data_IF_487038894005
#
_entry.id   IF_487038894005
#
_cell.length_a   1.000
_cell.length_b   1.000
_cell.length_c   1.000
_cell.angle_alpha   90.00
_cell.angle_beta   90.00
_cell.angle_gamma   90.00
#
_symmetry.space_group_name_H-M   'P 1'
#
loop_
_entity.id
_entity.type
_entity.pdbx_description
1 polymer ?
#
# COMPACT_ATOMS: atom_id res chain seq x y z
N UNK A 1 -1.78 5.52 21.33
CA UNK A 1 -2.30 4.37 20.68
C UNK A 1 -3.18 5.47 19.79
N UNK A 2 -2.74 5.14 18.17
CA UNK A 2 -3.14 6.11 17.79
C UNK A 2 -3.46 4.75 16.45
N UNK A 3 -4.77 4.48 16.55
CA UNK A 3 -5.63 2.96 15.62
C UNK A 3 -6.48 3.65 15.77
N UNK A 4 -7.46 4.42 14.27
CA UNK A 4 -8.84 5.15 14.60
C UNK A 4 -9.48 5.18 13.49
N UNK A 5 -9.25 3.66 12.32
CA UNK A 5 -10.17 3.55 11.87
C UNK A 5 -10.04 1.66 12.01
N UNK A 6 -11.21 1.10 11.90
CA UNK A 6 -10.98 -0.56 12.43
C UNK A 6 -11.57 -1.21 11.07
N UNK A 7 -11.81 -0.52 10.11
CA UNK A 7 -12.26 -0.82 8.78
C UNK A 7 -11.50 0.00 7.70
N UNK A 8 -10.82 -0.34 6.52
CA UNK A 8 -10.58 0.14 5.23
C UNK A 8 -11.80 1.28 4.80
N UNK A 9 -12.80 0.90 5.32
CA UNK A 9 -14.09 1.57 4.88
C UNK A 9 -14.17 3.01 5.90
N UNK A 10 -13.92 2.67 7.08
CA UNK A 10 -13.57 3.46 8.52
C UNK A 10 -12.77 5.23 7.94
N UNK A 11 -11.71 4.47 7.47
CA UNK A 11 -10.38 5.15 7.49
C UNK A 11 -10.35 5.92 5.91
N UNK A 12 -11.20 5.11 5.36
CA UNK A 12 -11.41 6.37 4.30
C UNK A 12 -12.53 7.27 3.55
N UNK A 13 -13.48 6.67 4.32
CA UNK A 13 -15.24 7.49 4.48
C UNK A 13 -15.35 9.03 4.44
N UNK A 14 -14.45 9.69 5.33
CA UNK A 14 -14.36 10.87 5.34
C UNK A 14 -13.54 11.30 3.48
N UNK A 15 -12.39 10.77 3.21
CA UNK A 15 -12.06 11.07 1.82
C UNK A 15 -13.64 10.64 0.33
N UNK A 16 -14.63 10.14 1.12
CA UNK A 16 -15.50 9.71 0.19
C UNK A 16 -16.72 11.07 0.19
N UNK A 17 -16.83 11.32 1.42
CA UNK A 17 -17.60 12.28 1.60
C UNK A 17 -17.33 14.02 2.08
N UNK A 18 -15.69 14.11 1.94
CA UNK A 18 -15.14 15.93 1.62
C UNK A 18 -14.13 15.67 0.72
N UNK A 19 -13.71 14.66 0.35
CA UNK A 19 -12.19 14.95 -0.41
C UNK A 19 -13.10 15.21 -2.04
N UNK A 20 -12.16 16.56 -2.46
CA UNK A 20 -12.55 16.40 -4.08
C UNK A 20 -12.21 15.06 -4.74
N UNK A 21 -12.88 14.91 -6.05
CA UNK A 21 -12.96 14.46 -7.15
C UNK A 21 -11.96 13.43 -7.22
N UNK A 22 -10.61 13.96 -6.84
CA UNK A 22 -9.13 13.58 -7.28
C UNK A 22 -8.68 12.17 -6.49
N UNK A 23 -9.10 12.61 -4.90
CA UNK A 23 -8.91 11.40 -3.56
C UNK A 23 -9.62 10.47 -3.89
N UNK A 24 -11.41 10.34 -4.68
CA UNK A 24 -12.17 9.33 -4.66
C UNK A 24 -11.45 8.86 -6.00
N UNK A 25 -10.72 9.69 -7.10
CA UNK A 25 -10.22 8.25 -8.06
C UNK A 25 -8.88 7.88 -7.94
N UNK A 26 -8.60 8.34 -6.52
CA UNK A 26 -6.81 7.62 -6.03
C UNK A 26 -7.58 6.29 -5.62
N UNK A 27 -8.73 6.31 -4.77
CA UNK A 27 -9.58 5.38 -4.78
C UNK A 27 -9.92 4.16 -5.18
N UNK A 28 -10.16 4.61 -6.46
CA UNK A 28 -11.39 3.60 -7.45
C UNK A 28 -12.58 3.60 -7.73
N UNK A 29 -12.88 4.97 -7.25
CA UNK A 29 -14.45 5.61 -7.57
C UNK A 29 -14.16 6.15 -9.01
N UNK A 30 -14.91 5.16 -10.20
CA UNK A 30 -14.81 5.52 -11.59
C UNK A 30 -15.14 7.02 -12.15
N UNK A 31 -14.33 7.59 -12.85
CA UNK A 31 -15.02 8.17 -14.07
C UNK A 31 -13.57 8.47 -15.53
N UNK A 32 -14.09 8.13 -16.67
CA UNK A 32 -13.91 7.58 -17.49
C UNK A 32 -12.45 8.08 -17.98
N UNK A 33 -11.95 9.42 -18.02
CA UNK A 33 -10.34 10.17 -18.66
C UNK A 33 -9.85 10.17 -17.92
N UNK A 34 -8.08 10.10 -17.56
CA UNK A 34 -7.27 10.89 -17.39
C UNK A 34 -5.87 9.89 -17.32
N UNK A 35 -5.48 10.63 -18.19
CA UNK A 35 -3.51 10.26 -17.89
C UNK A 35 -3.08 9.85 -16.82
N UNK A 36 -2.07 8.72 -16.47
CA UNK A 36 -1.61 7.69 -15.28
C UNK A 36 -0.65 8.33 -14.81
N UNK A 37 -1.23 9.60 -13.39
CA UNK A 37 -0.61 10.17 -12.54
C UNK A 37 0.61 8.86 -12.01
N UNK A 38 1.01 9.23 -11.13
CA UNK A 38 2.36 8.79 -10.87
C UNK A 38 2.02 8.33 -9.60
N UNK A 39 2.65 7.34 -9.17
CA UNK A 39 1.84 6.06 -7.84
C UNK A 39 2.93 7.64 -6.92
N UNK A 40 3.29 8.33 -6.69
CA UNK A 40 4.07 9.10 -6.08
C UNK A 40 3.29 10.45 -5.57
N UNK A 41 2.79 10.98 -6.82
CA UNK A 41 1.85 11.80 -7.05
C UNK A 41 0.33 11.35 -6.28
N UNK A 42 0.25 9.94 -6.47
CA UNK A 42 -1.36 9.87 -5.71
C UNK A 42 -1.06 9.24 -4.12
N UNK A 43 0.26 9.00 -4.20
CA UNK A 43 0.57 9.21 -2.65
C UNK A 43 0.57 10.37 -1.61
N UNK A 44 1.14 11.11 -2.27
CA UNK A 44 1.15 12.81 -1.30
C UNK A 44 -0.40 13.20 -1.52
N UNK A 45 -1.19 12.91 -2.19
CA UNK A 45 -2.35 13.60 -1.92
C UNK A 45 -3.34 12.93 -1.02
N UNK A 46 -3.32 11.73 -1.03
CA UNK A 46 -3.95 10.63 -0.08
C UNK A 46 -3.33 10.87 1.08
N UNK A 47 -2.15 10.98 1.58
CA UNK A 47 -1.35 11.47 2.54
C UNK A 47 -1.76 12.47 3.14
N UNK A 48 -1.97 13.64 2.37
CA UNK A 48 -2.61 15.21 2.83
C UNK A 48 -4.08 15.52 3.14
N UNK A 49 -4.79 14.46 2.83
CA UNK A 49 -6.02 14.53 3.29
C UNK A 49 -6.34 13.27 4.21
N UNK A 50 -5.67 12.22 4.11
CA UNK A 50 -5.49 11.23 5.61
C UNK A 50 -5.01 12.12 6.78
N UNK A 51 -3.87 12.46 6.83
CA UNK A 51 -3.33 13.01 8.31
C UNK A 51 -3.61 14.64 8.60
N UNK A 52 -4.41 14.89 7.50
CA UNK A 52 -5.61 16.09 7.54
C UNK A 52 -6.81 15.61 8.76
N UNK A 53 -6.97 14.57 9.29
CA UNK A 53 -7.79 14.21 9.46
C UNK A 53 -7.09 14.25 11.72
N UNK A 54 -8.05 14.49 12.36
CA UNK A 54 -7.28 14.28 13.56
C UNK A 54 -7.16 13.01 14.13
N UNK A 55 -7.38 11.97 13.94
CA UNK A 55 -7.59 10.52 14.55
C UNK A 55 -6.60 9.75 13.73
N UNK A 56 -6.17 10.05 12.34
CA UNK A 56 -5.26 9.56 11.35
C UNK A 56 -3.66 10.19 11.54
N UNK A 57 -3.37 9.23 12.45
CA UNK A 57 -1.90 9.86 12.54
C UNK A 57 -0.77 8.92 12.60
N UNK A 58 -1.04 7.61 11.80
CA UNK A 58 -0.38 6.64 11.91
C UNK A 58 0.03 6.19 10.26
N UNK A 59 1.41 6.25 9.88
CA UNK A 59 1.59 5.96 8.78
C UNK A 59 1.79 4.90 8.21
N UNK A 60 1.85 3.99 9.56
CA UNK A 60 1.76 2.23 8.78
C UNK A 60 0.48 1.84 8.19
N UNK A 61 -0.38 2.38 9.56
CA UNK A 61 -1.84 1.91 9.28
C UNK A 61 -1.84 2.67 8.15
N UNK A 62 -1.80 4.00 7.08
CA UNK A 62 -1.86 4.56 5.73
C UNK A 62 -1.19 3.62 4.80
N UNK A 63 -0.15 3.65 4.81
CA UNK A 63 0.31 2.78 3.98
C UNK A 63 -0.07 1.12 3.89
N UNK A 64 -0.61 0.47 4.87
CA UNK A 64 -1.49 -0.90 5.06
C UNK A 64 -2.39 -0.65 3.97
N UNK A 65 -3.36 0.56 4.26
CA UNK A 65 -4.54 0.50 3.21
C UNK A 65 -4.20 1.12 2.12
N UNK A 66 -2.91 1.90 2.00
CA UNK A 66 -2.98 2.58 0.61
C UNK A 66 -3.40 1.91 -0.70
N UNK A 67 -4.19 2.17 -1.75
CA UNK A 67 -4.49 1.65 -3.05
C UNK A 67 -3.48 2.02 -3.84
N UNK A 68 -3.14 0.26 -3.93
CA UNK A 68 -2.01 0.15 -5.08
C UNK A 68 -2.81 0.11 -6.52
N UNK A 69 -3.61 0.77 -7.25
CA UNK A 69 -4.50 1.32 -7.83
C UNK A 69 -4.52 2.26 -8.68
N UNK A 70 -4.46 2.53 -10.37
CA UNK A 70 -4.87 3.27 -10.83
C UNK A 70 -6.27 3.68 -11.41
N UNK A 71 -6.59 4.26 -11.01
CA UNK A 71 -7.89 4.68 -11.32
C UNK A 71 -8.85 4.19 -10.49
N UNK A 72 -8.83 3.05 -9.95
CA UNK A 72 -9.49 2.23 -8.85
C UNK A 72 -9.19 0.94 -9.95
N UNK A 73 -8.48 0.56 -11.01
CA UNK A 73 -7.88 -0.26 -11.30
C UNK A 73 -6.63 -1.27 -10.41
N UNK A 74 -6.50 -2.33 -10.17
CA UNK A 74 -5.29 -2.62 -9.33
C UNK A 74 -3.93 -2.56 -10.57
N UNK A 75 -2.96 -2.25 -10.01
CA UNK A 75 -1.89 -2.24 -10.95
C UNK A 75 -1.19 -3.96 -10.89
N UNK A 76 -1.53 -3.80 -12.24
CA UNK A 76 -1.47 -5.76 -13.23
C UNK A 76 -0.08 -5.62 -12.57
N UNK A 77 -0.15 -7.09 -11.99
CA UNK A 77 1.88 -8.06 -11.48
C UNK A 77 2.35 -7.69 -13.16
N UNK A 78 3.00 -7.32 -12.81
CA UNK A 78 4.20 -6.90 -13.92
C UNK A 78 4.52 -8.60 -14.46
N UNK A 79 4.80 -9.47 -13.50
CA UNK A 79 5.03 -10.80 -14.12
C UNK A 79 4.00 -11.65 -14.30
N UNK A 80 4.28 -12.71 -15.18
CA UNK A 80 3.41 -13.42 -15.68
C UNK A 80 2.64 -14.40 -14.54
N UNK A 81 1.37 -15.03 -15.33
CA UNK A 81 0.35 -15.50 -14.23
C UNK A 81 0.99 -17.02 -14.09
N UNK A 82 1.82 -17.25 -14.27
CA UNK A 82 2.49 -18.86 -13.75
C UNK A 82 2.60 -19.17 -12.48
N UNK A 83 3.04 -17.55 -11.83
CA UNK A 83 3.20 -17.44 -10.27
C UNK A 83 1.70 -17.14 -10.06
N UNK A 84 0.72 -17.71 -9.97
CA UNK A 84 -0.75 -17.47 -9.89
C UNK A 84 -1.07 -17.75 -8.14
N UNK A 85 0.12 -18.64 -7.71
CA UNK A 85 -0.37 -18.86 -6.22
C UNK A 85 1.10 -18.20 -5.11
N UNK A 86 1.38 -16.73 -5.74
CA UNK A 86 2.14 -16.04 -4.85
C UNK A 86 1.30 -15.00 -4.40
N UNK A 87 1.66 -14.27 -2.89
CA UNK A 87 1.15 -13.06 -2.40
C UNK A 87 1.00 -12.06 -3.43
N UNK A 88 -1.11 -11.37 -3.33
CA UNK A 88 -0.89 -10.75 -3.80
C UNK A 88 -0.29 -9.37 -4.30
N UNK A 89 0.19 -8.88 -5.24
CA UNK A 89 0.84 -7.70 -5.62
C UNK A 89 0.71 -6.30 -4.88
N UNK A 90 -0.63 -6.32 -4.94
CA UNK A 90 -0.86 -5.18 -3.75
C UNK A 90 -0.72 -5.28 -2.37
N UNK A 91 -0.44 -6.49 -1.45
CA UNK A 91 0.29 -6.12 -0.13
C UNK A 91 1.61 -6.67 -0.11
N UNK A 92 2.53 -7.36 -1.16
CA UNK A 92 3.65 -6.85 -1.00
C UNK A 92 3.99 -5.72 -1.56
N UNK A 93 3.46 -4.74 -2.50
CA UNK A 93 3.70 -3.92 -2.63
C UNK A 93 3.92 -2.92 -0.95
N UNK A 94 2.55 -2.92 -0.24
CA UNK A 94 2.48 -2.57 0.74
C UNK A 94 3.75 -2.51 1.92
N UNK A 95 3.81 -4.01 1.86
CA UNK A 95 5.24 -4.13 3.09
C UNK A 95 6.36 -3.68 2.64
N UNK A 96 6.58 -3.29 1.12
CA UNK A 96 7.87 -2.77 0.88
C UNK A 96 7.70 -1.54 1.05
N UNK A 97 6.73 -0.79 0.91
CA UNK A 97 6.51 0.40 1.37
C UNK A 97 7.05 0.90 3.06
N UNK A 98 6.21 0.11 3.49
CA UNK A 98 6.62 -0.21 4.85
C UNK A 98 8.16 -0.21 5.61
N UNK A 99 8.46 -1.34 5.00
CA UNK A 99 9.97 -1.36 5.01
C UNK A 99 11.41 -0.41 4.55
N UNK A 100 10.57 0.49 3.37
CA UNK A 100 11.09 1.87 2.55
C UNK A 100 10.99 3.00 3.94
N UNK A 101 9.95 2.86 4.37
CA UNK A 101 9.57 3.78 5.55
C UNK A 101 10.39 4.11 6.37
N UNK A 102 10.72 2.87 7.10
CA UNK A 102 11.66 2.22 8.42
C UNK A 102 12.96 2.46 7.94
N UNK A 103 13.19 2.91 6.62
CA UNK A 103 14.87 2.64 6.16
C UNK A 103 15.77 0.98 6.31
N UNK A 104 14.69 0.50 6.36
CA UNK A 104 15.13 -1.15 6.38
C UNK A 104 16.06 -1.64 5.40
N UNK A 105 17.84 -1.70 5.01
CA UNK A 105 17.69 -2.41 3.96
C UNK A 105 17.68 -3.86 3.21
N UNK A 106 17.24 -4.77 4.57
CA UNK A 106 16.76 -6.35 4.24
C UNK A 106 15.28 -6.71 4.84
N UNK A 107 14.86 -7.21 3.67
CA UNK A 107 13.66 -8.05 4.12
C UNK A 107 13.66 -8.62 5.86
N UNK A 108 14.53 -9.43 6.30
CA UNK A 108 14.55 -10.14 7.60
C UNK A 108 14.11 -8.97 8.48
N UNK A 109 14.63 -7.69 8.45
CA UNK A 109 14.14 -6.17 9.71
C UNK A 109 12.26 -6.71 9.70
N UNK A 110 11.79 -6.43 8.14
CA UNK A 110 10.47 -6.43 8.18
C UNK A 110 9.34 -7.85 8.68
N UNK A 111 10.38 -9.21 8.42
CA UNK A 111 9.40 -10.33 9.09
C UNK A 111 10.08 -9.88 10.55
N UNK A 112 10.44 -9.75 11.21
CA UNK A 112 10.91 -9.59 12.48
C UNK A 112 9.57 -8.36 12.76
N UNK A 113 10.07 -7.48 12.29
CA UNK A 113 8.56 -6.44 12.83
C UNK A 113 6.87 -7.04 12.73
N UNK A 114 6.63 -7.70 11.47
CA UNK A 114 5.56 -8.48 11.29
C UNK A 114 5.23 -9.44 12.60
N UNK A 115 6.04 -10.14 12.75
CA UNK A 115 6.36 -11.13 13.85
C UNK A 115 5.82 -10.30 15.07
N UNK A 116 6.17 -9.45 15.42
CA UNK A 116 5.85 -8.43 16.62
C UNK A 116 4.95 -7.78 16.76
N UNK A 117 4.11 -7.55 15.25
CA UNK A 117 3.62 -6.79 15.45
C UNK A 117 2.01 -7.20 14.36
N UNK A 118 1.27 -8.52 15.10
CA UNK A 118 0.20 -8.84 13.97
C UNK A 118 -1.21 -7.92 14.16
N UNK A 119 -0.98 -6.73 14.52
CA UNK A 119 -2.27 -5.80 14.02
C UNK A 119 -2.01 -5.13 13.03
N UNK A 120 -0.88 -5.29 12.51
CA UNK A 120 -0.53 -4.87 10.87
C UNK A 120 -0.82 -5.50 9.93
N UNK A 121 -0.42 -6.88 10.08
CA UNK A 121 -0.94 -8.16 9.37
C UNK A 121 -2.09 -8.37 9.30
N UNK A 122 -3.52 -7.61 10.31
CA UNK A 122 -4.38 -7.82 10.23
C UNK A 122 -4.77 -6.48 9.20
N UNK A 123 -4.55 -5.26 9.30
CA UNK A 123 -4.45 -4.37 8.32
C UNK A 123 -4.06 -4.36 6.92
N UNK A 124 -3.23 -5.70 6.56
CA UNK A 124 -3.08 -5.50 5.53
C UNK A 124 -3.89 -6.98 4.59
N UNK A 125 -4.37 -7.49 5.45
CA UNK A 125 -5.52 -8.58 5.24
C UNK A 125 -4.52 -9.82 5.00
N UNK A 126 -3.50 -9.96 5.58
CA UNK A 126 -2.54 -11.25 5.24
C UNK A 126 -2.59 -12.24 6.94
N UNK A 127 -2.87 -13.24 6.25
CA UNK A 127 -3.50 -14.44 7.11
C UNK A 127 -2.28 -14.94 7.82
N UNK A 128 -0.80 -14.60 7.07
CA UNK A 128 0.95 -15.05 7.49
C UNK A 128 1.43 -13.67 6.86
N UNK A 129 2.60 -13.43 7.97
CA UNK A 129 3.85 -13.03 7.77
C UNK A 129 4.65 -13.67 6.18
N UNK A 130 4.83 -12.84 5.34
CA UNK A 130 5.62 -13.76 4.32
C UNK A 130 7.21 -13.66 4.71
N UNK A 131 7.46 -15.03 4.28
CA UNK A 131 9.11 -14.99 4.59
C UNK A 131 10.23 -14.23 3.76
N UNK A 132 11.09 -14.40 3.99
CA UNK A 132 12.45 -13.43 3.85
C UNK A 132 12.18 -14.40 2.16
N UNK A 133 12.30 -15.13 1.99
CA UNK A 133 12.62 -15.68 0.51
C UNK A 133 11.77 -15.19 -0.22
N UNK A 134 10.42 -14.87 0.03
CA UNK A 134 9.02 -14.35 -0.69
C UNK A 134 9.37 -13.15 -0.85
N UNK A 135 9.47 -12.29 0.45
CA UNK A 135 10.15 -11.10 -0.37
C UNK A 135 10.79 -10.60 -0.98
N UNK A 136 11.81 -11.13 -0.67
CA UNK A 136 13.24 -10.70 -1.59
C UNK A 136 13.06 -11.05 -3.20
N UNK A 137 12.65 -12.36 -3.61
CA UNK A 137 12.22 -12.79 -4.58
C UNK A 137 10.65 -11.77 -5.00
N UNK A 138 10.09 -11.63 -4.76
CA UNK A 138 8.96 -10.11 -4.94
C UNK A 138 10.14 -9.05 -5.45
N UNK A 139 10.61 -8.16 -4.47
CA UNK A 139 11.79 -7.48 -4.65
C UNK A 139 12.80 -7.06 -6.05
N UNK A 140 13.05 -8.56 -6.13
CA UNK A 140 14.36 -8.69 -7.22
C UNK A 140 13.28 -8.92 -8.53
N UNK A 141 12.36 -9.81 -8.48
CA UNK A 141 11.72 -10.51 -9.78
C UNK A 141 10.43 -9.49 -10.10
N UNK A 142 9.97 -9.13 -9.40
CA UNK A 142 8.53 -8.59 -9.17
C UNK A 142 8.13 -7.34 -9.62
N UNK A 143 9.27 -6.71 -8.95
CA UNK A 143 9.53 -4.82 -8.86
C UNK A 143 10.76 -4.66 -9.88
N UNK A 144 10.55 -4.27 -11.26
CA UNK A 144 11.25 -3.41 -11.72
C UNK A 144 12.10 -2.38 -11.68
N UNK A 145 13.12 -2.41 -11.99
CA UNK A 145 14.44 -1.36 -11.78
C UNK A 145 13.79 0.23 -11.70
N UNK A 146 12.97 0.29 -12.69
CA UNK A 146 12.26 1.68 -12.84
C UNK A 146 10.82 2.10 -11.99
N UNK A 147 10.58 0.76 -11.58
CA UNK A 147 9.62 1.34 -10.34
C UNK A 147 10.14 0.67 -9.26
N UNK A 148 11.14 0.42 -8.93
CA UNK A 148 11.83 0.66 -7.50
C UNK A 148 12.91 2.20 -7.67
N UNK A 149 13.13 2.66 -8.56
CA UNK A 149 13.61 4.18 -8.63
C UNK A 149 12.17 5.29 -8.45
N UNK A 150 11.16 4.92 -8.80
CA UNK A 150 10.09 5.80 -8.35
C UNK A 150 9.81 5.74 -6.56
N UNK A 151 9.98 4.42 -5.94
CA UNK A 151 9.74 4.11 -4.98
C UNK A 151 11.15 5.00 -3.94
N UNK A 152 12.27 5.35 -4.66
CA UNK A 152 13.41 6.17 -3.38
C UNK A 152 12.87 7.17 -3.87
#
# INVERSE_FOLDING_TARGET
MAHTATTRGEAFEPLRDQSDDYARRCWGFTDSDLEQEPVSWRGFHLASYWFGHSDHTDVETFLAWFPITIGGTPIADPYASWHTNTIDFGVISRLHLIRLYHGWEHETALCQYLDAEPSLLDALGVEFCPDQSTLYTAWHERFTEEYREVLY
#
